data_IF_804451367524
#
_entry.id   IF_804451367524
#
_cell.length_a   1.000
_cell.length_b   1.000
_cell.length_c   1.000
_cell.angle_alpha   90.00
_cell.angle_beta   90.00
_cell.angle_gamma   90.00
#
_symmetry.space_group_name_H-M   'P 1'
#
loop_
_entity.id
_entity.type
_entity.pdbx_description
1 polymer ?
#
# COMPACT_ATOMS: atom_id res chain seq x y z
N UNK A 1 19.52 29.23 -13.45
CA UNK A 1 20.17 28.50 -14.19
C UNK A 1 20.32 27.01 -13.64
N UNK A 2 19.34 26.19 -13.77
CA UNK A 2 19.21 24.61 -12.58
C UNK A 2 20.96 24.38 -13.07
N UNK A 3 21.59 24.23 -11.48
CA UNK A 3 23.31 24.01 -11.15
C UNK A 3 23.04 22.67 -11.80
N UNK A 4 23.79 22.42 -12.93
CA UNK A 4 23.70 21.04 -13.64
C UNK A 4 24.47 20.15 -12.14
N UNK A 5 23.13 18.93 -11.93
CA UNK A 5 23.66 17.94 -10.47
C UNK A 5 24.67 17.61 -10.73
N UNK A 6 25.57 17.73 -9.79
CA UNK A 6 26.97 16.81 -9.31
C UNK A 6 27.05 15.47 -10.15
N UNK A 7 27.46 15.00 -10.75
CA UNK A 7 27.46 13.65 -11.29
C UNK A 7 27.82 12.94 -10.24
N UNK A 8 27.16 11.88 -9.95
CA UNK A 8 27.13 10.63 -9.11
C UNK A 8 28.76 10.32 -9.13
N UNK A 9 29.27 9.73 -7.82
CA UNK A 9 30.60 9.42 -7.72
C UNK A 9 30.23 7.93 -7.63
N UNK A 10 31.60 7.00 -8.09
CA UNK A 10 31.75 5.38 -8.35
C UNK A 10 30.92 5.25 -6.89
N UNK A 11 31.51 5.69 -5.70
CA UNK A 11 31.01 4.69 -4.57
C UNK A 11 29.40 5.21 -4.58
N UNK A 12 28.78 6.47 -4.43
CA UNK A 12 27.10 6.27 -4.78
C UNK A 12 26.43 5.30 -5.60
N UNK A 13 27.02 5.75 -6.84
CA UNK A 13 26.29 4.23 -7.99
C UNK A 13 26.38 3.20 -7.62
N UNK A 14 27.58 2.66 -6.99
CA UNK A 14 27.79 1.37 -6.10
C UNK A 14 26.20 1.26 -4.96
N UNK A 15 26.09 2.00 -4.48
CA UNK A 15 24.99 1.87 -3.11
C UNK A 15 23.74 1.94 -3.55
N UNK A 16 23.38 3.31 -5.00
CA UNK A 16 22.49 2.90 -5.69
C UNK A 16 21.75 1.28 -6.62
N UNK A 17 23.24 1.04 -6.71
CA UNK A 17 22.94 -0.50 -7.51
C UNK A 17 22.64 -1.64 -6.54
N UNK A 18 23.36 -1.03 -5.26
CA UNK A 18 22.74 -2.06 -4.07
C UNK A 18 21.60 -1.95 -3.40
N UNK A 19 20.73 -0.63 -3.31
CA UNK A 19 19.92 -0.55 -3.13
C UNK A 19 18.80 -1.24 -4.23
N UNK A 20 18.85 -1.11 -5.49
CA UNK A 20 18.51 -1.78 -6.39
C UNK A 20 18.06 -3.49 -6.67
N UNK A 21 19.61 -3.91 -5.76
CA UNK A 21 19.62 -5.28 -5.76
C UNK A 21 18.71 -5.51 -4.48
N UNK A 22 19.08 -4.87 -3.63
CA UNK A 22 18.39 -5.13 -2.27
C UNK A 22 16.42 -5.27 -2.82
N UNK A 23 16.19 -4.35 -3.52
CA UNK A 23 14.64 -4.43 -3.96
C UNK A 23 14.37 -5.61 -4.65
N UNK A 24 15.43 -6.22 -6.02
CA UNK A 24 14.75 -7.14 -6.11
C UNK A 24 14.99 -8.77 -5.70
N UNK A 25 15.97 -8.94 -4.60
CA UNK A 25 16.34 -9.66 -3.89
C UNK A 25 14.70 -10.03 -2.94
N UNK A 26 14.27 -8.92 -2.34
CA UNK A 26 13.11 -9.30 -1.73
C UNK A 26 11.93 -9.57 -2.33
N UNK A 27 11.77 -8.83 -3.77
CA UNK A 27 10.73 -9.41 -4.51
C UNK A 27 11.09 -10.56 -4.86
N UNK A 28 12.23 -10.96 -5.34
CA UNK A 28 12.69 -12.23 -6.05
C UNK A 28 12.25 -13.37 -4.47
N UNK A 29 12.43 -13.15 -2.83
CA UNK A 29 12.14 -13.35 -2.14
C UNK A 29 10.63 -13.50 -2.33
N UNK A 30 10.01 -12.38 -2.27
CA UNK A 30 8.50 -13.32 -2.28
C UNK A 30 7.85 -13.93 -3.29
N UNK A 31 8.41 -13.81 -4.60
CA UNK A 31 8.21 -15.18 -6.07
C UNK A 31 8.35 -16.59 -5.48
N UNK A 32 8.96 -16.84 -4.66
CA UNK A 32 9.21 -18.33 -3.81
C UNK A 32 9.13 -18.52 -2.36
N UNK A 33 8.38 -17.86 -2.69
CA UNK A 33 7.58 -17.93 -0.55
C UNK A 33 6.28 -18.15 -0.52
N UNK A 34 6.07 -18.91 -0.34
CA UNK A 34 4.41 -19.72 -0.36
C UNK A 34 3.44 -18.72 1.06
N UNK A 35 2.26 -17.98 0.44
CA UNK A 35 1.25 -17.61 1.16
C UNK A 35 1.57 -18.05 2.79
N UNK A 36 1.15 -19.37 2.60
CA UNK A 36 1.22 -20.01 4.06
C UNK A 36 2.51 -20.80 4.73
N UNK A 37 3.43 -20.23 4.39
CA UNK A 37 4.80 -20.07 4.88
C UNK A 37 5.39 -18.83 5.51
N UNK A 38 4.69 -17.81 5.48
CA UNK A 38 4.89 -16.80 5.24
C UNK A 38 4.18 -16.03 6.53
N UNK A 39 5.42 -15.90 7.90
CA UNK A 39 4.45 -15.98 9.13
C UNK A 39 5.30 -13.98 8.90
N UNK A 40 3.83 -13.78 10.30
CA UNK A 40 3.97 -12.30 10.62
C UNK A 40 5.45 -12.35 11.86
N UNK A 41 6.27 -12.13 11.66
CA UNK A 41 7.37 -12.09 12.81
C UNK A 41 8.05 -10.81 12.10
N UNK A 42 9.12 -10.65 12.97
CA UNK A 42 10.32 -9.66 13.16
C UNK A 42 11.05 -9.83 11.63
N UNK A 43 11.19 -10.96 11.02
CA UNK A 43 11.60 -11.30 9.57
C UNK A 43 10.92 -10.57 8.23
N UNK A 44 9.64 -10.53 8.56
CA UNK A 44 8.69 -10.08 7.82
C UNK A 44 9.09 -8.44 8.11
N UNK A 45 8.58 -8.04 9.21
CA UNK A 45 8.93 -6.58 9.70
C UNK A 45 10.29 -5.84 9.01
N UNK A 46 11.18 -6.51 9.19
CA UNK A 46 12.71 -6.57 8.25
C UNK A 46 12.64 -6.13 6.71
N UNK A 47 12.17 -7.22 6.34
CA UNK A 47 11.48 -7.20 4.75
C UNK A 47 10.99 -6.14 4.50
N UNK A 48 10.15 -5.76 5.07
CA UNK A 48 9.10 -4.48 4.65
C UNK A 48 9.96 -3.40 4.89
N UNK A 49 10.56 -3.38 6.05
CA UNK A 49 10.79 -1.91 6.10
C UNK A 49 11.87 -1.55 5.38
N UNK A 50 13.12 -2.93 4.78
CA UNK A 50 14.17 -3.16 3.89
C UNK A 50 13.41 -2.48 2.71
N UNK A 51 12.32 -3.39 1.82
CA UNK A 51 12.19 -2.36 0.91
C UNK A 51 11.56 -1.35 0.78
N UNK A 52 10.86 -0.69 1.56
CA UNK A 52 10.15 0.44 2.20
C UNK A 52 11.29 1.78 1.84
N UNK A 53 12.68 1.29 2.41
CA UNK A 53 13.78 1.98 2.81
C UNK A 53 14.62 1.85 1.26
N UNK A 54 14.90 0.94 0.65
CA UNK A 54 15.27 0.87 -0.32
C UNK A 54 14.77 1.76 -1.41
N UNK A 55 13.57 1.37 -1.63
CA UNK A 55 13.16 2.28 -2.79
C UNK A 55 12.61 3.92 -2.86
N UNK A 56 12.63 4.12 -1.29
CA UNK A 56 12.64 5.58 -0.87
C UNK A 56 14.34 6.34 -0.85
N UNK A 57 15.35 5.15 -1.25
CA UNK A 57 16.59 6.12 -0.77
C UNK A 57 17.10 5.89 -1.92
N UNK A 58 16.68 5.05 -3.22
CA UNK A 58 16.76 4.87 -4.68
C UNK A 58 16.35 6.45 -5.10
N UNK A 59 15.21 6.81 -4.74
CA UNK A 59 14.13 8.10 -5.02
C UNK A 59 15.03 9.49 -4.42
N UNK A 60 15.25 9.33 -3.06
CA UNK A 60 16.03 10.34 -2.52
C UNK A 60 17.65 10.60 -3.27
N UNK A 61 18.36 9.70 -4.06
CA UNK A 61 19.39 10.07 -4.20
C UNK A 61 18.99 10.43 -5.77
N UNK A 62 18.46 9.95 -6.56
CA UNK A 62 18.32 10.67 -8.00
C UNK A 62 17.71 11.95 -8.18
N UNK A 63 16.93 12.29 -6.70
CA UNK A 63 16.82 13.79 -6.65
C UNK A 63 17.66 14.88 -5.60
N UNK A 64 18.80 14.28 -5.57
CA UNK A 64 19.78 14.85 -4.71
C UNK A 64 19.11 15.66 -3.36
N UNK A 65 18.16 15.44 -3.07
CA UNK A 65 17.76 15.87 -2.07
C UNK A 65 18.75 15.68 -0.81
N UNK A 66 18.42 16.87 0.10
CA UNK A 66 18.85 16.93 1.49
C UNK A 66 18.95 15.99 2.71
N UNK A 67 17.37 15.63 2.45
CA UNK A 67 17.05 14.60 3.09
C UNK A 67 17.69 13.39 3.03
N UNK A 68 18.37 13.03 1.58
CA UNK A 68 18.71 11.79 1.26
C UNK A 68 19.55 10.88 2.86
N UNK A 69 20.74 11.83 3.16
CA UNK A 69 21.40 11.44 4.41
C UNK A 69 20.71 11.10 5.43
N UNK A 70 20.17 11.81 6.03
CA UNK A 70 19.02 11.66 7.72
C UNK A 70 18.26 10.09 7.43
N UNK A 71 17.75 10.12 6.20
CA UNK A 71 16.59 9.41 6.14
C UNK A 71 17.50 7.86 5.60
N UNK A 72 18.90 7.78 4.94
CA UNK A 72 19.34 6.09 4.64
C UNK A 72 20.29 6.31 5.87
N UNK A 73 20.67 7.02 6.93
CA UNK A 73 21.17 7.04 8.38
C UNK A 73 20.49 5.75 9.44
N UNK A 74 19.12 6.87 9.63
CA UNK A 74 18.32 6.36 10.39
C UNK A 74 17.98 5.08 9.88
N UNK A 75 17.00 4.73 8.70
CA UNK A 75 16.88 3.58 7.66
C UNK A 75 17.52 2.39 8.25
N UNK A 76 18.81 2.57 7.69
CA UNK A 76 19.82 1.73 7.81
C UNK A 76 20.12 1.14 9.29
N UNK A 77 20.26 2.34 10.16
CA UNK A 77 20.78 1.63 11.15
C UNK A 77 19.24 0.88 11.80
N UNK A 78 17.80 1.32 11.75
CA UNK A 78 16.52 0.20 11.79
C UNK A 78 17.10 -0.81 11.33
N UNK A 79 17.45 -1.07 9.80
CA UNK A 79 17.61 -2.10 9.50
C UNK A 79 18.17 -3.02 10.23
N UNK A 80 19.66 -2.82 10.75
CA UNK A 80 20.76 -3.28 11.48
C UNK A 80 20.20 -4.07 12.78
N UNK A 81 19.16 -3.03 13.45
CA UNK A 81 18.94 -2.96 14.74
C UNK A 81 17.75 -4.48 14.53
N UNK A 82 17.04 -4.35 13.18
CA UNK A 82 15.86 -5.66 13.79
C UNK A 82 16.92 -6.89 12.81
N UNK A 83 17.89 -6.83 12.10
CA UNK A 83 18.40 -7.47 12.03
C UNK A 83 19.41 -8.14 12.97
N UNK A 84 19.42 -7.56 13.88
CA UNK A 84 20.22 -8.25 15.29
C UNK A 84 19.21 -8.59 16.19
N UNK A 85 17.89 -7.98 16.13
CA UNK A 85 17.07 -8.61 16.60
C UNK A 85 16.17 -10.12 16.15
N UNK A 86 16.28 -10.19 15.13
CA UNK A 86 16.15 -11.47 14.92
C UNK A 86 16.78 -12.65 14.79
N UNK A 87 18.50 -12.34 14.62
CA UNK A 87 19.21 -13.00 15.21
C UNK A 87 18.92 -13.43 16.59
N UNK A 88 18.74 -12.72 17.39
CA UNK A 88 18.92 -12.91 19.17
C UNK A 88 17.72 -13.87 19.16
N UNK A 89 16.20 -13.65 18.91
CA UNK A 89 14.98 -13.58 19.48
C UNK A 89 14.54 -14.58 18.20
N UNK A 90 15.00 -15.09 17.44
CA UNK A 90 15.34 -15.99 16.11
C UNK A 90 15.69 -17.90 16.92
N UNK A 91 16.98 -17.46 17.97
CA UNK A 91 17.12 -18.73 18.52
C UNK A 91 18.30 -19.30 17.25
N UNK A 92 18.29 -18.48 16.17
CA UNK A 92 19.39 -18.93 15.56
C UNK A 92 20.91 -18.33 15.34
N UNK A 93 21.26 -17.98 16.42
CA UNK A 93 22.70 -18.25 17.21
C UNK A 93 23.80 -19.19 16.51
N UNK A 94 23.12 -20.36 17.03
CA UNK A 94 23.86 -21.98 16.68
C UNK A 94 23.84 -22.01 15.28
N UNK A 95 22.70 -22.03 14.54
CA UNK A 95 22.27 -21.87 13.16
C UNK A 95 23.49 -21.09 12.55
N UNK A 96 23.51 -19.78 12.81
CA UNK A 96 24.04 -18.73 12.39
C UNK A 96 25.79 -18.99 12.45
N UNK A 97 26.28 -20.01 13.22
CA UNK A 97 27.60 -20.78 13.40
C UNK A 97 27.86 -21.55 12.33
N UNK A 98 26.54 -22.31 12.47
CA UNK A 98 26.84 -23.42 11.70
C UNK A 98 26.45 -22.63 9.98
N UNK A 99 26.04 -21.71 9.81
CA UNK A 99 25.69 -21.04 8.20
C UNK A 99 26.97 -20.03 7.95
N UNK A 100 27.41 -20.21 8.78
CA UNK A 100 28.54 -18.81 8.86
C UNK A 100 29.73 -20.14 8.57
N UNK A 101 29.66 -21.17 7.94
CA UNK A 101 30.46 -22.08 7.90
C UNK A 101 30.12 -22.30 6.37
N UNK A 102 29.22 -22.11 5.41
CA UNK A 102 29.15 -21.88 4.07
C UNK A 102 29.54 -20.57 3.42
N UNK A 103 30.11 -20.49 2.36
CA UNK A 103 30.55 -19.48 1.60
C UNK A 103 29.82 -18.19 1.09
N UNK A 104 28.55 -19.54 0.70
CA UNK A 104 27.62 -18.30 -0.04
C UNK A 104 26.70 -17.67 0.95
N UNK A 105 26.48 -18.31 2.20
CA UNK A 105 25.71 -17.21 3.67
C UNK A 105 26.63 -16.62 4.19
N UNK A 106 27.80 -16.80 4.33
CA UNK A 106 29.01 -15.45 4.82
C UNK A 106 29.22 -14.61 3.93
N UNK A 107 29.29 -14.58 2.43
CA UNK A 107 28.81 -13.69 1.69
C UNK A 107 27.86 -12.93 1.70
N UNK A 108 26.54 -13.16 1.61
CA UNK A 108 25.29 -12.50 1.88
C UNK A 108 25.27 -11.70 3.15
N UNK A 109 25.20 -12.60 4.18
CA UNK A 109 24.99 -11.98 5.76
C UNK A 109 26.22 -10.79 5.81
N UNK A 110 27.51 -11.15 5.58
CA UNK A 110 28.89 -10.14 5.14
C UNK A 110 28.39 -9.08 4.64
N UNK A 111 28.12 -9.04 3.37
CA UNK A 111 27.26 -7.84 2.10
C UNK A 111 26.32 -7.29 3.12
N UNK A 112 25.39 -7.81 3.28
CA UNK A 112 24.26 -7.29 3.75
C UNK A 112 24.20 -6.50 5.15
N UNK A 113 24.90 -7.03 6.55
CA UNK A 113 24.96 -6.15 7.76
C UNK A 113 26.19 -5.28 7.08
N UNK A 114 27.47 -5.82 7.04
CA UNK A 114 28.48 -4.45 6.55
C UNK A 114 28.15 -3.98 5.65
N UNK A 115 27.61 -4.01 4.62
CA UNK A 115 26.86 -3.43 3.57
C UNK A 115 26.14 -1.97 4.45
N UNK A 116 25.32 -2.35 5.18
CA UNK A 116 24.54 -1.56 5.77
C UNK A 116 24.80 -1.06 7.00
N UNK A 117 26.68 -1.30 7.95
CA UNK A 117 27.52 -0.99 8.43
C UNK A 117 28.24 0.66 7.70
N UNK A 118 28.73 -0.07 6.63
CA UNK A 118 29.10 0.64 5.38
C UNK A 118 27.96 1.94 5.11
N UNK A 119 27.05 1.37 4.55
CA UNK A 119 26.07 3.00 3.78
C UNK A 119 25.77 4.08 5.25
N UNK A 120 25.73 3.69 6.34
CA UNK A 120 25.60 4.24 7.44
C UNK A 120 26.98 4.83 8.28
N UNK A 121 27.92 4.47 7.73
CA UNK A 121 29.06 5.61 8.19
C UNK A 121 29.85 6.21 6.72
N UNK A 122 29.01 5.95 5.80
CA UNK A 122 29.50 6.59 4.06
C UNK A 122 28.62 7.99 4.31
N UNK A 123 27.10 7.56 4.77
CA UNK A 123 26.90 9.13 4.87
C UNK A 123 26.30 9.57 6.00
N UNK A 124 26.60 8.94 7.04
CA UNK A 124 26.68 10.02 8.10
C UNK A 124 28.44 10.90 8.27
N UNK A 125 29.30 10.24 7.99
CA UNK A 125 31.20 11.40 7.45
C UNK A 125 31.55 11.10 6.52
N UNK A 126 31.12 11.03 5.28
CA UNK A 126 31.49 11.66 3.69
C UNK A 126 31.21 12.79 3.40
N UNK A 127 32.20 13.33 3.35
CA UNK A 127 32.19 15.07 3.07
C UNK A 127 31.74 15.15 1.57
N UNK A 128 31.92 13.88 0.84
CA UNK A 128 31.42 14.14 -0.54
C UNK A 128 30.09 13.64 -0.42
N UNK A 129 29.01 13.43 0.18
CA UNK A 129 27.66 12.35 0.44
C UNK A 129 27.08 14.50 1.04
N UNK A 130 28.03 14.56 1.96
CA UNK A 130 27.55 15.66 2.10
C UNK A 130 27.17 17.37 1.17
N UNK A 131 28.52 17.18 -0.03
CA UNK A 131 28.01 17.96 -1.06
C UNK A 131 27.69 17.59 -1.98
N UNK A 132 26.78 16.00 -2.01
CA UNK A 132 26.63 15.81 -3.27
C UNK A 132 24.46 15.89 -3.05
N UNK A 133 23.81 16.03 -1.54
CA UNK A 133 22.77 16.18 -1.41
C UNK A 133 22.84 16.58 -0.69
N UNK A 134 22.05 17.95 -1.58
CA UNK A 134 21.79 19.83 -1.33
C UNK A 134 20.31 20.38 -1.48
N UNK A 135 20.06 19.17 -2.78
CA UNK A 135 18.75 20.00 -3.11
C UNK A 135 17.65 19.84 -1.66
N UNK A 136 17.27 20.98 -1.45
CA UNK A 136 16.27 21.04 -0.61
C UNK A 136 14.77 20.44 -1.37
N UNK A 137 13.97 19.75 -0.08
CA UNK A 137 12.54 19.43 -0.58
C UNK A 137 11.94 21.03 -1.13
N UNK A 138 10.92 20.90 -2.28
CA UNK A 138 10.40 21.77 -2.53
C UNK A 138 9.25 22.00 -1.58
N UNK A 139 9.34 23.08 -0.42
CA UNK A 139 8.40 23.20 0.34
C UNK A 139 7.37 24.65 -0.21
N UNK A 140 7.45 24.96 -1.62
CA UNK A 140 6.63 26.26 -2.24
C UNK A 140 5.11 25.77 -2.85
N UNK A 141 5.14 24.19 -2.30
CA UNK A 141 3.72 23.35 -1.87
C UNK A 141 3.11 23.73 -1.00
N UNK A 142 3.02 24.11 -0.02
CA UNK A 142 2.47 23.86 1.32
C UNK A 142 1.18 25.67 0.94
N UNK A 143 0.04 24.77 1.26
CA UNK A 143 -1.06 25.94 0.44
C UNK A 143 -1.23 27.06 1.16
N UNK A 144 -0.58 27.95 0.69
CA UNK A 144 -0.90 29.67 1.55
C UNK A 144 -2.43 29.61 2.01
N UNK A 145 -2.77 30.06 2.99
CA UNK A 145 -4.10 30.12 3.44
C UNK A 145 -4.79 30.80 2.79
N UNK A 146 -6.40 29.63 2.70
CA UNK A 146 -8.15 30.83 2.46
C UNK A 146 -8.91 30.40 1.33
N UNK A 147 -8.11 28.84 0.72
CA UNK A 147 -9.41 28.58 -0.48
C UNK A 147 -9.77 26.80 -0.17
N UNK A 148 -10.96 26.67 0.36
CA UNK A 148 -11.54 25.14 0.30
C UNK A 148 -11.83 24.80 -1.47
N UNK A 149 -11.72 25.59 -2.24
CA UNK A 149 -11.74 25.26 -3.49
C UNK A 149 -10.38 25.01 -4.25
N UNK A 150 -9.06 24.57 -3.77
CA UNK A 150 -8.07 24.15 -4.26
C UNK A 150 -7.58 22.88 -3.90
N UNK A 151 -8.47 22.53 -2.61
CA UNK A 151 -8.13 20.68 -1.76
C UNK A 151 -8.29 19.76 -2.91
N UNK A 152 -8.84 19.52 -4.02
CA UNK A 152 -8.56 18.79 -5.07
C UNK A 152 -7.87 19.03 -6.03
N UNK A 153 -6.79 17.76 -5.90
CA UNK A 153 -5.97 18.05 -7.10
C UNK A 153 -6.97 17.95 -8.45
N UNK A 154 -6.06 18.96 -9.48
CA UNK A 154 -6.95 18.94 -10.67
C UNK A 154 -6.85 17.77 -11.33
N UNK A 155 -8.08 16.84 -12.14
CA UNK A 155 -8.39 15.89 -12.70
C UNK A 155 -6.99 15.78 -13.35
N UNK A 156 -6.44 13.89 -14.04
CA UNK A 156 -5.44 13.89 -14.57
C UNK A 156 -4.15 14.82 -14.57
N UNK A 157 -4.24 15.42 -13.26
CA UNK A 157 -2.29 15.96 -12.94
C UNK A 157 -1.81 14.61 -12.45
N UNK A 158 -0.26 15.01 -12.27
CA UNK A 158 0.67 13.66 -11.86
C UNK A 158 0.00 14.16 -10.18
N UNK A 159 -0.01 14.65 -9.80
CA UNK A 159 -0.30 14.51 -7.71
C UNK A 159 -1.92 13.73 -7.50
N UNK A 160 -3.04 13.95 -8.57
CA UNK A 160 -4.00 13.39 -8.56
C UNK A 160 -4.18 11.73 -9.41
N UNK A 161 -3.18 11.52 -9.95
CA UNK A 161 -3.03 10.28 -10.09
C UNK A 161 -2.55 9.32 -9.01
N UNK A 162 -1.01 10.14 -8.77
CA UNK A 162 -0.55 9.67 -7.20
C UNK A 162 -1.24 9.24 -6.30
N UNK A 163 -1.93 10.59 -5.76
CA UNK A 163 -3.17 10.46 -4.92
C UNK A 163 -3.70 9.44 -4.95
N UNK A 164 -4.59 8.67 -6.55
CA UNK A 164 -5.56 7.70 -6.96
C UNK A 164 -5.14 6.41 -6.37
N UNK A 165 -3.43 6.24 -6.61
CA UNK A 165 -2.87 5.18 -6.78
C UNK A 165 -2.39 4.46 -5.06
N UNK A 166 -2.02 6.01 -4.54
CA UNK A 166 -2.18 5.96 -2.95
C UNK A 166 -3.41 5.61 -2.19
N UNK A 167 -4.83 5.69 -2.79
CA UNK A 167 -5.66 5.73 -2.32
C UNK A 167 -6.05 4.07 -2.83
N UNK A 168 -6.32 3.75 -4.17
CA UNK A 168 -5.87 2.27 -4.54
C UNK A 168 -4.95 1.49 -3.09
N UNK A 169 -3.78 1.66 -3.56
CA UNK A 169 -2.75 0.55 -2.44
C UNK A 169 -3.66 0.63 -0.73
N UNK A 170 -3.51 1.80 -0.22
CA UNK A 170 -4.33 1.82 1.00
C UNK A 170 -5.52 1.11 1.45
N UNK A 171 -6.60 1.47 0.63
CA UNK A 171 -7.96 0.47 0.68
C UNK A 171 -7.83 -0.97 -0.21
N UNK A 172 -7.06 -1.04 -0.78
CA UNK A 172 -6.57 -2.81 -1.20
C UNK A 172 -6.41 -3.51 0.45
N UNK A 173 -5.13 -3.01 1.20
CA UNK A 173 -5.12 -3.36 2.52
C UNK A 173 -5.93 -3.14 3.50
N UNK A 174 -6.50 -1.81 3.65
CA UNK A 174 -7.50 -1.43 4.72
C UNK A 174 -8.94 -2.31 4.58
N UNK A 175 -9.31 -2.96 3.01
CA UNK A 175 -10.53 -4.00 2.77
C UNK A 175 -10.37 -4.94 3.70
N UNK A 176 -9.42 -5.68 3.44
CA UNK A 176 -9.54 -7.27 3.95
C UNK A 176 -9.96 -6.53 5.48
N UNK A 177 -9.08 -5.73 6.48
CA UNK A 177 -9.83 -5.41 7.20
C UNK A 177 -11.40 -4.97 7.81
N UNK A 178 -11.82 -4.36 6.81
CA UNK A 178 -13.26 -4.16 6.27
C UNK A 178 -14.07 -5.60 6.45
N UNK A 179 -13.44 -6.45 5.69
CA UNK A 179 -14.18 -7.81 5.18
C UNK A 179 -14.15 -8.38 6.53
N UNK A 180 -12.95 -8.57 7.35
CA UNK A 180 -12.94 -9.35 8.72
C UNK A 180 -14.41 -8.78 10.05
N UNK A 181 -14.42 -7.27 10.04
CA UNK A 181 -15.49 -6.40 10.53
C UNK A 181 -16.65 -7.18 9.87
N UNK A 182 -17.17 -6.88 8.37
CA UNK A 182 -18.25 -7.21 7.78
C UNK A 182 -18.60 -9.14 8.53
N UNK A 183 -18.10 -9.49 8.54
CA UNK A 183 -17.72 -11.39 8.83
C UNK A 183 -17.94 -11.12 10.22
N UNK A 184 -17.50 -10.45 11.10
CA UNK A 184 -18.00 -10.44 12.96
C UNK A 184 -19.21 -10.00 12.92
N UNK A 185 -19.73 -8.97 12.12
CA UNK A 185 -20.97 -8.53 12.32
C UNK A 185 -22.34 -9.65 12.03
N UNK A 186 -21.88 -10.44 10.83
CA UNK A 186 -21.93 -12.26 10.94
C UNK A 186 -22.78 -12.96 11.63
N UNK A 187 -21.33 -12.87 12.35
CA UNK A 187 -21.17 -14.03 13.84
C UNK A 187 -21.73 -13.85 14.92
N UNK A 188 -21.58 -12.35 14.79
CA UNK A 188 -23.25 -11.25 16.01
C UNK A 188 -24.55 -11.33 15.47
N UNK A 189 -24.67 -12.13 14.44
CA UNK A 189 -26.31 -12.11 13.72
C UNK A 189 -26.87 -10.73 13.34
N UNK A 190 -26.51 -9.86 13.31
CA UNK A 190 -26.35 -8.30 12.99
C UNK A 190 -27.09 -8.43 11.51
N UNK A 191 -26.47 -9.06 10.81
CA UNK A 191 -26.22 -9.23 9.03
C UNK A 191 -26.80 -10.92 8.46
N UNK A 192 -27.54 -11.06 8.16
CA UNK A 192 -27.63 -12.95 7.37
C UNK A 192 -26.00 -12.73 6.18
N UNK A 193 -25.60 -13.69 6.31
CA UNK A 193 -24.71 -14.51 5.49
C UNK A 193 -24.20 -15.63 5.99
N UNK A 194 -23.18 -15.87 5.03
CA UNK A 194 -22.04 -16.99 5.57
C UNK A 194 -20.93 -16.56 5.83
N UNK A 195 -19.94 -17.43 7.02
CA UNK A 195 -18.48 -17.06 7.43
C UNK A 195 -17.95 -18.08 7.33
N UNK A 196 -16.63 -17.88 7.12
CA UNK A 196 -15.98 -19.54 7.24
C UNK A 196 -14.55 -19.35 7.96
N UNK A 197 -14.79 -19.48 9.01
CA UNK A 197 -13.31 -19.40 9.62
C UNK A 197 -12.09 -19.99 9.30
N UNK A 198 -12.31 -21.00 8.23
CA UNK A 198 -10.95 -21.85 7.85
C UNK A 198 -10.46 -21.16 6.60
N UNK A 199 -11.36 -20.23 6.21
CA UNK A 199 -10.64 -18.98 4.87
C UNK A 199 -8.91 -18.73 5.76
N UNK A 200 -8.23 -19.25 5.61
CA UNK A 200 -6.81 -18.52 5.94
C UNK A 200 -6.43 -17.72 5.34
N UNK A 201 -7.28 -17.44 4.16
CA UNK A 201 -6.57 -15.82 3.96
C UNK A 201 -7.00 -14.73 4.72
N UNK A 202 -7.97 -14.76 4.67
CA UNK A 202 -9.32 -14.06 5.93
C UNK A 202 -8.70 -13.63 7.62
N UNK A 203 -8.26 -14.73 7.91
CA UNK A 203 -8.19 -14.48 9.24
C UNK A 203 -6.79 -14.77 10.03
N UNK A 204 -5.68 -15.79 8.96
CA UNK A 204 -4.65 -15.75 9.32
C UNK A 204 -3.79 -14.79 8.56
N UNK A 205 -3.69 -14.32 7.54
CA UNK A 205 -3.18 -13.54 6.69
C UNK A 205 -3.39 -11.80 6.51
N UNK A 206 -3.12 -11.27 7.59
CA UNK A 206 -3.79 -10.03 8.18
C UNK A 206 -3.15 -8.78 6.68
N UNK A 207 -1.98 -9.10 5.71
CA UNK A 207 -1.76 -8.32 5.10
C UNK A 207 -2.08 -8.70 3.49
N UNK A 208 -2.79 -9.60 3.28
CA UNK A 208 -3.57 -10.09 2.52
C UNK A 208 -4.08 -8.94 1.61
N UNK A 209 -3.80 -8.60 0.70
CA UNK A 209 -4.51 -7.18 -0.53
C UNK A 209 -5.71 -7.64 -0.34
N UNK A 210 -6.77 -6.74 -0.58
CA UNK A 210 -7.76 -7.21 -1.57
C UNK A 210 -8.08 -6.15 -2.63
N UNK A 211 -7.51 -6.05 -3.55
CA UNK A 211 -7.53 -5.37 -4.71
C UNK A 211 -8.76 -4.71 -5.22
N UNK A 212 -9.94 -5.74 -5.21
CA UNK A 212 -11.24 -4.75 -5.12
C UNK A 212 -11.68 -4.10 -4.71
N UNK A 213 -11.24 -3.62 -3.15
CA UNK A 213 -11.62 -2.76 -2.39
C UNK A 213 -10.82 -1.66 -2.61
N UNK A 214 -9.81 -1.73 -2.98
CA UNK A 214 -8.86 -0.34 -3.75
C UNK A 214 -9.20 -0.15 -4.98
N UNK A 215 -9.64 -0.88 -5.86
CA UNK A 215 -10.60 -0.20 -7.26
C UNK A 215 -11.96 0.13 -6.75
N UNK A 216 -12.95 -0.39 -5.82
CA UNK A 216 -13.96 0.26 -5.18
C UNK A 216 -13.84 1.88 -5.09
N UNK A 217 -12.85 2.08 -4.15
CA UNK A 217 -12.32 3.61 -3.71
C UNK A 217 -12.22 4.29 -4.86
N UNK A 218 -11.29 3.75 -5.82
CA UNK A 218 -10.86 4.67 -6.87
C UNK A 218 -11.95 4.87 -8.18
N UNK A 219 -12.76 4.06 -7.92
CA UNK A 219 -14.08 4.35 -8.81
C UNK A 219 -15.21 5.32 -7.90
N UNK A 220 -15.49 5.16 -6.70
CA UNK A 220 -15.55 6.26 -6.03
C UNK A 220 -14.97 8.03 -6.07
N UNK A 221 -13.64 8.07 -6.04
CA UNK A 221 -13.31 8.88 -6.32
C UNK A 221 -13.30 9.79 -8.04
N UNK A 222 -12.91 8.70 -8.92
CA UNK A 222 -13.56 9.41 -10.27
C UNK A 222 -14.68 9.45 -10.62
N UNK A 223 -15.55 8.64 -10.27
CA UNK A 223 -16.81 8.83 -10.47
C UNK A 223 -18.16 9.37 -9.52
N UNK A 224 -18.29 8.40 -8.34
CA UNK A 224 -19.40 9.00 -6.65
C UNK A 224 -18.96 10.19 -6.56
N UNK A 225 -18.35 10.76 -6.13
CA UNK A 225 -17.92 11.92 -6.08
C UNK A 225 -17.81 13.58 -7.11
N UNK A 226 -17.27 13.43 -7.75
CA UNK A 226 -17.99 14.34 -9.04
C UNK A 226 -19.54 14.10 -8.93
N UNK A 227 -19.96 13.20 -9.16
CA UNK A 227 -22.07 13.02 -9.22
C UNK A 227 -22.26 13.59 -7.65
N UNK A 228 -21.80 13.41 -6.49
CA UNK A 228 -22.47 14.16 -5.52
C UNK A 228 -21.68 15.53 -5.67
N UNK A 229 -20.64 16.05 -6.07
CA UNK A 229 -20.29 17.60 -6.05
C UNK A 229 -21.61 17.90 -6.85
N UNK A 230 -21.72 17.09 -8.37
CA UNK A 230 -23.17 17.60 -9.08
C UNK A 230 -24.53 18.30 -8.70
N UNK A 231 -24.75 17.05 -7.60
CA UNK A 231 -25.69 16.91 -7.05
C UNK A 231 -25.92 17.78 -6.16
N UNK A 232 -24.68 18.21 -5.66
CA UNK A 232 -25.17 19.72 -4.48
C UNK A 232 -25.02 20.88 -5.22
N UNK A 233 -24.96 21.06 -6.13
CA UNK A 233 -24.92 22.42 -7.19
C UNK A 233 -26.72 22.19 -7.34
N UNK A 234 -26.63 20.77 -7.62
CA UNK A 234 -28.29 20.87 -8.64
C UNK A 234 -29.16 20.62 -7.58
N UNK A 235 -28.86 21.15 -6.02
CA UNK A 235 -29.55 20.93 -5.15
C UNK A 235 -29.58 22.40 -4.22
N UNK A 236 -29.12 23.37 -4.97
CA UNK A 236 -28.45 24.67 -4.18
C UNK A 236 -28.06 24.51 -2.39
N UNK A 237 -26.77 23.47 -3.02
CA UNK A 237 -26.32 23.11 -1.41
C UNK A 237 -27.32 22.35 -0.53
N UNK A 238 -27.77 22.27 -0.98
CA UNK A 238 -29.04 21.42 -0.04
C UNK A 238 -28.45 19.92 0.89
N UNK A 239 -27.59 19.61 1.67
CA UNK A 239 -27.47 18.46 2.30
C UNK A 239 -28.28 17.26 2.27
N UNK A 240 -29.19 17.38 2.78
CA UNK A 240 -30.31 16.12 3.23
C UNK A 240 -30.83 15.90 2.12
N UNK A 241 -31.09 16.40 0.83
CA UNK A 241 -32.24 15.75 -0.31
C UNK A 241 -30.58 15.35 -1.24
N UNK A 242 -29.11 15.59 -1.31
CA UNK A 242 -28.18 15.11 -1.96
C UNK A 242 -27.63 13.84 -1.22
N UNK A 243 -27.46 14.08 0.15
CA UNK A 243 -27.26 12.78 0.66
C UNK A 243 -28.53 11.94 0.25
N UNK A 244 -29.34 12.17 0.21
CA UNK A 244 -30.62 10.65 -0.09
C UNK A 244 -30.15 10.40 -1.46
N UNK A 245 -29.89 11.23 -2.69
CA UNK A 245 -29.98 11.13 -4.06
C UNK A 245 -28.91 10.04 -4.30
N UNK A 246 -27.28 11.08 -3.68
CA UNK A 246 -26.10 10.29 -3.48
C UNK A 246 -26.22 8.80 -2.84
N UNK A 247 -26.69 8.87 -1.93
CA UNK A 247 -27.29 7.04 -1.63
C UNK A 247 -27.33 6.25 -2.44
N UNK A 248 -28.68 6.96 -3.04
CA UNK A 248 -29.44 5.91 -4.09
C UNK A 248 -28.52 5.60 -5.29
N UNK A 249 -27.80 6.68 -5.73
CA UNK A 249 -26.68 6.64 -7.20
C UNK A 249 -25.54 5.60 -6.27
N UNK A 250 -25.11 5.55 -5.39
CA UNK A 250 -24.16 4.79 -4.77
C UNK A 250 -24.89 3.67 -4.57
N UNK A 251 -25.80 3.20 -4.08
CA UNK A 251 -26.76 1.62 -4.18
C UNK A 251 -26.76 1.06 -5.42
N UNK A 252 -27.32 1.95 -6.73
CA UNK A 252 -27.14 1.26 -8.01
C UNK A 252 -25.68 1.13 -8.44
N UNK A 253 -24.89 1.97 -8.00
CA UNK A 253 -23.79 1.67 -8.70
C UNK A 253 -22.89 0.43 -7.42
N UNK A 254 -22.74 0.31 -6.68
CA UNK A 254 -22.41 -0.92 -5.84
C UNK A 254 -23.23 -2.41 -6.06
N UNK A 255 -24.37 -2.13 -6.65
CA UNK A 255 -25.52 -3.74 -7.01
C UNK A 255 -25.05 -3.81 -8.34
N UNK A 256 -24.55 -2.71 -8.95
CA UNK A 256 -23.93 -3.17 -10.67
C UNK A 256 -22.93 -3.65 -10.64
N UNK A 257 -21.67 -3.16 -9.71
CA UNK A 257 -20.28 -3.43 -9.68
C UNK A 257 -20.82 -5.11 -9.01
N UNK A 258 -21.17 -5.77 -7.72
CA UNK A 258 -21.44 -6.89 -7.20
C UNK A 258 -22.24 -7.62 -7.87
N UNK A 259 -23.40 -7.04 -8.89
CA UNK A 259 -23.74 -8.32 -9.50
C UNK A 259 -23.14 -8.51 -11.07
N UNK A 260 -22.53 -7.35 -11.74
CA UNK A 260 -21.32 -7.79 -12.91
C UNK A 260 -20.20 -9.11 -11.99
N UNK A 261 -20.00 -8.60 -10.91
CA UNK A 261 -18.40 -9.43 -10.51
C UNK A 261 -19.52 -10.85 -10.20
N UNK A 262 -20.78 -10.93 -9.39
CA UNK A 262 -21.16 -11.82 -9.21
C UNK A 262 -21.40 -13.08 -10.39
N UNK A 263 -22.26 -12.49 -12.09
CA UNK A 263 -22.12 -13.23 -12.85
C UNK A 263 -20.77 -13.32 -13.84
N UNK A 264 -19.58 -12.76 -13.36
CA UNK A 264 -18.62 -12.80 -14.47
C UNK A 264 -17.77 -13.83 -13.60
N UNK A 265 -17.14 -13.90 -12.34
CA UNK A 265 -16.28 -14.39 -11.37
C UNK A 265 -17.05 -15.07 -10.67
N UNK A 266 -18.26 -15.37 -10.15
CA UNK A 266 -18.71 -15.90 -8.94
C UNK A 266 -19.92 -16.80 -9.42
N UNK A 267 -20.27 -17.18 -10.90
CA UNK A 267 -20.93 -18.14 -11.47
C UNK A 267 -21.37 -18.88 -11.00
N UNK A 268 -20.37 -19.61 -10.36
CA UNK A 268 -21.10 -21.33 -9.48
C UNK A 268 -21.10 -21.61 -8.02
N UNK A 269 -20.95 -19.90 -7.86
CA UNK A 269 -21.73 -19.38 -6.07
C UNK A 269 -20.58 -20.07 -5.15
N UNK A 270 -19.52 -20.29 -5.88
CA UNK A 270 -17.69 -20.34 -5.10
C UNK A 270 -17.96 -19.72 -4.29
N UNK A 271 -17.75 -18.36 -4.28
CA UNK A 271 -17.25 -16.97 -3.52
C UNK A 271 -18.24 -16.87 -2.60
N UNK A 272 -19.43 -16.60 -3.21
CA UNK A 272 -20.59 -16.36 -2.07
C UNK A 272 -21.69 -17.09 -2.73
N UNK A 273 -22.92 -17.49 -1.92
CA UNK A 273 -24.01 -17.59 -2.48
C UNK A 273 -25.01 -16.50 -1.25
N UNK A 274 -26.08 -15.99 -2.17
CA UNK A 274 -27.05 -15.05 -1.64
C UNK A 274 -28.57 -16.41 -2.06
N UNK A 275 -28.57 -16.95 -2.63
CA UNK A 275 -30.00 -17.74 -2.87
C UNK A 275 -31.10 -18.06 -2.17
N UNK A 276 -31.00 -18.33 -0.74
CA UNK A 276 -31.50 -18.59 0.36
C UNK A 276 -31.72 -17.20 0.70
N UNK A 277 -31.27 -16.24 0.64
CA UNK A 277 -31.81 -14.80 1.67
C UNK A 277 -32.30 -14.01 1.03
N UNK A 278 -33.45 -13.25 1.91
CA UNK A 278 -34.54 -12.36 1.35
C UNK A 278 -34.09 -11.47 0.45
N UNK A 279 -35.18 -11.45 -0.70
CA UNK A 279 -34.81 -9.85 -1.35
C UNK A 279 -33.21 -10.12 -2.42
N UNK A 280 -33.40 -11.27 -2.30
CA UNK A 280 -31.96 -11.61 -3.53
C UNK A 280 -32.39 -11.62 -4.73
N UNK A 281 -31.46 -11.36 -5.75
CA UNK A 281 -31.58 -11.36 -7.03
C UNK A 281 -30.23 -12.24 -8.13
N UNK A 282 -30.89 -12.85 -8.53
CA UNK A 282 -30.15 -14.68 -9.14
C UNK A 282 -29.36 -15.17 -8.29
N UNK A 283 -29.21 -14.62 -6.85
CA UNK A 283 -28.47 -15.24 -5.88
C UNK A 283 -26.90 -14.86 -5.54
N UNK A 284 -27.14 -14.00 -6.65
CA UNK A 284 -25.88 -13.09 -6.76
C UNK A 284 -25.79 -11.61 -6.23
N UNK A 285 -27.01 -10.98 -5.59
CA UNK A 285 -26.46 -9.84 -5.00
C UNK A 285 -28.07 -10.06 -4.30
N UNK A 286 -28.12 -9.61 -3.09
CA UNK A 286 -28.87 -9.02 -1.65
C UNK A 286 -29.15 -7.67 -1.29
N UNK A 287 -30.32 -7.05 -1.42
CA UNK A 287 -30.50 -6.21 -0.45
C UNK A 287 -29.81 -5.81 0.51
N UNK A 288 -29.48 -6.31 1.56
CA UNK A 288 -28.83 -6.28 2.81
C UNK A 288 -27.40 -5.62 2.19
N UNK A 289 -26.82 -6.56 1.76
CA UNK A 289 -25.16 -6.47 1.63
C UNK A 289 -25.32 -5.29 0.50
N UNK A 290 -26.07 -4.78 -0.32
CA UNK A 290 -26.68 -3.85 -1.39
C UNK A 290 -26.39 -2.43 -0.19
N UNK A 291 -27.76 -2.58 1.13
CA UNK A 291 -27.63 -1.85 1.41
C UNK A 291 -26.29 -1.11 2.10
N UNK A 292 -25.60 -2.28 2.71
CA UNK A 292 -24.02 -1.86 4.15
C UNK A 292 -23.06 -1.08 2.80
N UNK A 293 -22.98 -1.79 1.76
CA UNK A 293 -21.90 -1.29 0.66
C UNK A 293 -22.69 0.10 0.36
N UNK A 294 -23.89 0.44 0.17
CA UNK A 294 -24.20 1.65 -0.15
C UNK A 294 -23.93 3.01 0.94
N UNK A 295 -24.09 2.25 2.34
CA UNK A 295 -23.42 2.96 3.38
C UNK A 295 -22.04 3.41 3.40
N UNK A 296 -21.01 2.32 3.03
CA UNK A 296 -19.87 2.44 3.46
C UNK A 296 -19.40 3.34 2.06
N UNK A 297 -19.95 3.01 1.02
CA UNK A 297 -19.54 3.84 0.05
C UNK A 297 -20.19 5.40 0.30
N UNK A 298 -21.29 5.81 0.65
CA UNK A 298 -21.91 7.19 1.40
C UNK A 298 -20.77 7.68 2.17
N UNK A 299 -20.49 6.68 2.93
CA UNK A 299 -19.17 7.98 3.81
C UNK A 299 -18.10 7.86 3.95
N UNK A 300 -17.80 6.91 2.25
CA UNK A 300 -16.12 7.16 1.81
C UNK A 300 -16.60 8.32 0.95
N UNK A 301 -17.68 8.84 0.08
CA UNK A 301 -17.60 10.00 -0.79
C UNK A 301 -17.92 10.97 -0.09
N UNK A 302 -18.77 10.68 1.49
CA UNK A 302 -18.66 12.55 2.13
C UNK A 302 -17.92 12.71 3.49
N UNK A 303 -17.38 11.77 3.70
CA UNK A 303 -16.24 12.04 4.95
C UNK A 303 -15.08 11.18 4.62
N UNK A 304 -14.50 10.06 4.32
CA UNK A 304 -13.12 9.70 4.11
C UNK A 304 -12.15 10.42 3.19
N UNK A 305 -12.99 10.44 2.12
CA UNK A 305 -12.09 10.80 0.46
C UNK A 305 -11.96 12.47 1.01
N UNK A 306 -12.72 13.34 1.48
CA UNK A 306 -12.28 14.57 1.74
C UNK A 306 -11.53 14.79 3.01
N UNK A 307 -11.34 13.94 4.07
CA UNK A 307 -10.61 13.87 4.61
C UNK A 307 -9.47 13.67 4.26
N UNK A 308 -8.78 12.40 4.06
CA UNK A 308 -8.14 12.26 2.90
C UNK A 308 -7.30 13.29 1.86
N UNK A 309 -8.25 13.39 1.17
CA UNK A 309 -7.72 14.72 -0.38
C UNK A 309 -7.29 15.72 0.95
N UNK A 310 -8.02 16.20 1.78
CA UNK A 310 -7.20 17.31 2.63
C UNK A 310 -6.48 16.84 3.07
N UNK A 311 -6.00 15.94 3.94
CA UNK A 311 -4.68 15.65 4.90
C UNK A 311 -3.85 15.25 3.58
N UNK A 312 -3.79 15.10 2.38
CA UNK A 312 -2.73 14.66 1.87
C UNK A 312 -2.42 16.02 0.80
N UNK A 313 -3.14 17.23 0.48
CA UNK A 313 -2.91 18.60 0.42
C UNK A 313 -2.12 19.16 0.99
N UNK A 314 -2.70 19.29 2.71
CA UNK A 314 -1.82 19.24 3.63
C UNK A 314 -0.17 19.39 4.11
N UNK A 315 0.15 18.21 3.68
CA UNK A 315 1.26 17.20 3.15
C UNK A 315 1.93 18.04 2.30
N UNK A 316 3.51 18.51 2.89
CA UNK A 316 4.59 18.91 1.89
C UNK A 316 4.43 17.92 0.60
N UNK A 317 4.27 18.19 -1.12
CA UNK A 317 4.07 17.36 -1.70
C UNK A 317 5.70 16.20 -2.12
N UNK A 318 6.98 16.74 -1.38
CA UNK A 318 7.90 16.12 -1.59
C UNK A 318 7.98 14.62 0.03
N UNK A 319 6.81 15.04 1.04
CA UNK A 319 6.66 14.36 2.08
C UNK A 319 5.77 12.85 0.94
N UNK A 320 4.59 13.57 0.55
CA UNK A 320 3.58 12.58 0.03
C UNK A 320 4.01 11.92 -1.20
N UNK A 321 4.88 12.69 -1.50
CA UNK A 321 6.04 11.55 -2.84
C UNK A 321 6.68 10.59 -2.22
N UNK A 322 7.20 11.07 -0.99
CA UNK A 322 8.37 9.98 -0.11
C UNK A 322 7.77 8.73 0.13
N UNK A 323 6.18 9.26 0.75
CA UNK A 323 5.12 8.02 1.25
C UNK A 323 4.57 7.38 0.30
N UNK A 324 4.37 8.11 -1.15
CA UNK A 324 3.71 7.07 -1.90
C UNK A 324 5.23 6.12 -2.73
N UNK A 325 6.32 6.00 -3.07
CA UNK A 325 7.05 5.38 -3.58
C UNK A 325 7.40 4.07 -2.46
N UNK A 326 7.15 4.27 -1.05
CA UNK A 326 7.52 2.87 -0.15
C UNK A 326 6.32 2.10 0.05
N UNK A 327 5.46 3.13 0.07
CA UNK A 327 3.55 2.34 -0.11
C UNK A 327 3.76 1.81 -1.62
N UNK A 328 3.65 1.89 -2.33
CA UNK A 328 4.18 1.23 -3.94
C UNK A 328 4.46 0.21 -3.30
N UNK A 329 6.26 0.41 -3.23
CA UNK A 329 7.23 -0.62 -3.11
C UNK A 329 6.65 -1.85 -1.99
N UNK A 330 5.92 -1.31 -1.14
CA UNK A 330 5.36 -2.50 -0.45
C UNK A 330 4.46 -3.15 -0.34
N UNK A 331 3.51 -2.50 -1.59
CA UNK A 331 2.23 -3.13 -2.22
C UNK A 331 2.58 -3.74 -2.99
N UNK A 332 3.19 -3.61 -3.82
CA UNK A 332 4.01 -4.38 -4.94
C UNK A 332 4.92 -5.88 -4.63
N UNK A 333 5.18 -5.64 -3.55
CA UNK A 333 6.07 -6.67 -2.19
C UNK A 333 4.72 -7.64 -1.87
N UNK A 334 3.71 -7.52 -2.03
CA UNK A 334 2.52 -8.20 -1.21
C UNK A 334 1.75 -8.86 -2.29
N UNK A 335 1.07 -8.05 -3.19
CA UNK A 335 0.89 -8.20 -4.70
C UNK A 335 1.88 -9.50 -4.95
N UNK A 336 2.98 -9.44 -5.50
CA UNK A 336 3.83 -10.58 -5.30
C UNK A 336 3.74 -11.75 -4.99
N UNK A 337 3.99 -11.87 -3.12
CA UNK A 337 3.75 -12.66 -2.40
C UNK A 337 2.31 -13.41 -2.55
N UNK A 338 1.10 -12.63 -2.71
CA UNK A 338 0.02 -13.40 -2.67
C UNK A 338 -0.65 -13.80 -3.98
N UNK A 339 -0.47 -12.92 -5.25
CA UNK A 339 -0.75 -13.18 -6.27
C UNK A 339 0.66 -14.22 -7.74
N UNK A 340 1.18 -14.13 -7.25
CA UNK A 340 2.65 -14.60 -7.93
C UNK A 340 3.33 -15.79 -7.22
N UNK A 341 3.06 -16.56 -7.70
CA UNK A 341 4.46 -18.00 -7.57
C UNK A 341 5.33 -18.43 -8.59
N UNK A 342 6.65 -18.69 -8.09
CA UNK A 342 7.30 -19.45 -9.21
C UNK A 342 6.97 -21.08 -9.02
N UNK A 343 6.38 -21.77 -9.24
CA UNK A 343 6.75 -23.20 -8.61
C UNK A 343 7.59 -24.01 -9.51
N UNK A 344 8.43 -25.34 -9.29
CA UNK A 344 9.03 -26.21 -10.15
C UNK A 344 8.35 -26.24 -11.53
N UNK A 345 7.02 -26.04 -11.76
CA UNK A 345 5.98 -26.64 -12.87
C UNK A 345 5.70 -25.06 -13.53
N UNK A 346 6.16 -24.06 -13.00
CA UNK A 346 6.20 -22.80 -13.61
C UNK A 346 5.66 -21.76 -13.16
N UNK A 347 5.39 -20.30 -13.23
CA UNK A 347 4.73 -19.49 -12.64
C UNK A 347 3.26 -19.49 -12.56
N UNK A 348 2.78 -19.58 -11.42
CA UNK A 348 1.49 -19.55 -11.16
C UNK A 348 0.64 -18.16 -10.57
N UNK A 349 -0.41 -17.82 -11.30
CA UNK A 349 -0.58 -16.77 -11.00
C UNK A 349 -2.43 -17.03 -9.42
N UNK A 350 -2.27 -16.60 -8.87
CA UNK A 350 -3.14 -16.57 -7.54
C UNK A 350 -4.49 -15.75 -7.82
#
# INVERSE_FOLDING_TARGET
>A
MPRSLTKLGPIIRIIEVYFGAVMVSVLGYALVTAPADFKYDISMLRVLVVMAAAARSLWLIEKRSSQTRPFVVVTMSIVIVLSVLDVVYGGEFEKIAAVLSLPVVIAGGVLYFGGSLFIVFYFAFSKRAKELFVVEPDRSGLPTSDGDDDIYEKPFTWPWVRNLIIYYCVFSILGHWAEIGFCWLIVLGVFMGEYDFSHAQLWEQWLYPYPAEGIAVVLIVVALFPIKERLLKAFNGKILPTLVVSFLVNMLVCATVDFTTGITANANYELWDYRDLPFNFMGQIVLQNTLVYSIAATFIVWVVYPLMAKFLHRAPQHSVNLAFVGLVGFYAFLEILYFVHITPEGIVFG
#
